data_IF_713365712839
#
_entry.id   IF_713365712839
#
_cell.length_a   1.000
_cell.length_b   1.000
_cell.length_c   1.000
_cell.angle_alpha   90.00
_cell.angle_beta   90.00
_cell.angle_gamma   90.00
#
_symmetry.space_group_name_H-M   'P 1'
#
loop_
_entity.id
_entity.type
_entity.pdbx_description
1 polymer ?
#
# COMPACT_ATOMS: atom_id res chain seq x y z
N UNK A 1 -2.43 8.70 -53.34
CA UNK A 1 -2.56 8.89 -51.91
C UNK A 1 -2.58 7.98 -50.82
N UNK A 2 -1.47 7.26 -50.84
CA UNK A 2 -1.86 6.38 -49.52
C UNK A 2 -1.41 7.04 -48.40
N UNK A 3 -2.79 7.21 -47.35
CA UNK A 3 -2.95 7.68 -46.23
C UNK A 3 -3.15 6.32 -45.64
N UNK A 4 -1.37 6.69 -44.67
CA UNK A 4 -0.88 5.86 -43.55
C UNK A 4 -1.78 6.70 -42.46
N UNK A 5 -2.77 6.05 -42.24
CA UNK A 5 -3.31 5.80 -40.95
C UNK A 5 -2.40 5.12 -40.18
N UNK A 6 -1.37 5.22 -39.33
CA UNK A 6 -1.26 5.27 -38.22
C UNK A 6 -1.88 5.00 -37.22
N UNK A 7 -2.01 3.70 -36.52
CA UNK A 7 -2.58 3.49 -35.37
C UNK A 7 -1.84 3.96 -33.99
N UNK A 8 -2.13 5.40 -33.70
CA UNK A 8 -2.03 5.61 -32.41
C UNK A 8 -2.81 4.55 -31.52
N UNK A 9 -2.16 3.52 -31.16
CA UNK A 9 -1.75 2.69 -30.17
C UNK A 9 -1.60 3.83 -28.88
N UNK A 10 -2.98 4.26 -28.39
CA UNK A 10 -3.23 4.69 -27.02
C UNK A 10 -2.57 4.04 -26.07
N UNK A 11 -1.35 4.71 -26.13
CA UNK A 11 -0.57 4.31 -24.54
C UNK A 11 -1.55 4.83 -23.70
N UNK A 12 -2.06 3.48 -23.17
CA UNK A 12 -2.95 4.06 -21.86
C UNK A 12 -2.23 3.90 -20.49
N UNK A 13 -2.08 4.82 -19.73
CA UNK A 13 -1.59 4.68 -18.56
C UNK A 13 -1.81 3.40 -17.83
N UNK A 14 -0.89 2.70 -17.48
CA UNK A 14 -1.41 1.63 -16.25
C UNK A 14 -1.05 1.70 -15.15
N UNK A 15 -2.17 1.18 -14.64
CA UNK A 15 -1.93 1.83 -12.81
C UNK A 15 -1.96 -0.27 -12.36
N UNK A 16 -0.76 0.34 -11.19
CA UNK A 16 -0.38 -1.42 -10.72
C UNK A 16 -0.77 -1.11 -9.12
N UNK A 17 -1.31 -1.81 -9.01
CA UNK A 17 -1.35 -2.10 -7.44
C UNK A 17 -0.05 -2.62 -6.97
N UNK A 18 0.11 -2.41 -5.67
CA UNK A 18 1.34 -2.84 -4.38
C UNK A 18 0.97 -3.62 -2.86
N UNK A 19 0.54 -4.88 -2.95
CA UNK A 19 0.10 -5.01 -1.65
C UNK A 19 1.77 -5.41 -0.31
N UNK A 20 2.11 -5.21 0.37
CA UNK A 20 3.03 -5.42 1.43
C UNK A 20 2.72 -6.08 2.50
N UNK A 21 2.55 -7.69 2.33
CA UNK A 21 2.26 -8.61 3.34
C UNK A 21 3.52 -9.71 4.03
N UNK A 22 4.84 -8.90 3.30
CA UNK A 22 5.87 -10.00 3.79
C UNK A 22 6.06 -9.57 5.31
N UNK A 23 5.39 -8.95 6.29
CA UNK A 23 5.68 -8.46 7.72
C UNK A 23 5.33 -9.49 8.72
N UNK A 24 5.84 -10.07 9.62
CA UNK A 24 6.12 -11.02 10.71
C UNK A 24 4.48 -11.01 11.52
N UNK A 25 3.95 -9.49 12.03
CA UNK A 25 2.32 -9.35 12.71
C UNK A 25 2.91 -9.42 13.81
N UNK A 26 4.24 -9.63 14.96
CA UNK A 26 4.51 -9.53 15.98
C UNK A 26 3.87 -9.18 17.13
N UNK A 27 2.84 -7.95 16.48
CA UNK A 27 2.29 -6.79 17.86
C UNK A 27 0.47 -7.65 17.96
N UNK A 28 0.10 -8.05 17.07
CA UNK A 28 -0.70 -8.80 17.57
C UNK A 28 -0.45 -10.36 18.50
N UNK A 29 -0.88 -10.14 19.32
CA UNK A 29 -0.11 -11.30 20.32
C UNK A 29 -1.36 -12.67 20.82
N UNK A 30 -2.21 -12.33 20.13
CA UNK A 30 -3.35 -12.86 20.39
C UNK A 30 -3.54 -14.69 19.17
N UNK A 31 -2.65 -14.32 18.06
CA UNK A 31 -2.15 -15.38 17.17
C UNK A 31 -0.79 -15.25 17.27
N UNK A 32 -0.77 -16.94 15.99
CA UNK A 32 0.60 -17.49 15.68
C UNK A 32 0.66 -17.41 14.52
N UNK A 33 -0.01 -17.26 13.91
CA UNK A 33 0.10 -16.58 12.19
C UNK A 33 0.26 -14.95 12.09
N UNK A 34 0.62 -14.82 11.27
CA UNK A 34 1.29 -13.22 10.70
C UNK A 34 -0.41 -12.67 10.79
N UNK A 35 -0.60 -10.99 11.28
CA UNK A 35 -1.95 -11.11 11.22
C UNK A 35 -2.74 -10.65 9.97
N UNK A 36 -1.85 -10.45 8.53
CA UNK A 36 -3.01 -10.58 7.41
C UNK A 36 -3.42 -12.06 6.86
N UNK A 37 -3.07 -12.87 7.18
CA UNK A 37 -3.48 -14.22 6.77
C UNK A 37 -4.58 -14.56 8.50
N UNK A 38 -4.99 -13.74 9.32
CA UNK A 38 -6.00 -14.26 10.19
C UNK A 38 -7.45 -13.91 9.66
N UNK A 39 -8.13 -15.14 9.99
CA UNK A 39 -9.41 -15.26 9.66
C UNK A 39 -11.01 -14.68 10.11
N UNK A 40 -11.14 -14.05 9.24
CA UNK A 40 -12.98 -13.58 9.69
C UNK A 40 -13.83 -14.02 9.09
N UNK A 41 -14.52 -14.52 9.57
CA UNK A 41 -16.02 -15.05 8.71
C UNK A 41 -15.14 -16.23 7.34
N UNK A 42 -14.48 -17.01 8.35
CA UNK A 42 -14.14 -17.85 7.09
C UNK A 42 -12.92 -17.47 5.79
N UNK A 43 -12.15 -16.28 5.63
CA UNK A 43 -11.74 -15.51 4.96
C UNK A 43 -11.01 -14.52 5.24
N UNK A 44 -9.17 -14.84 5.10
CA UNK A 44 -8.27 -14.28 5.58
C UNK A 44 -7.74 -12.50 5.21
N UNK A 45 -8.15 -11.86 6.30
CA UNK A 45 -7.80 -10.40 6.10
C UNK A 45 -7.26 -9.71 5.00
N UNK A 46 -6.53 -10.23 4.52
CA UNK A 46 -5.55 -9.62 3.65
C UNK A 46 -6.67 -10.17 2.02
N UNK A 47 -7.55 -11.23 1.80
CA UNK A 47 -8.57 -11.01 0.52
C UNK A 47 -9.68 -10.04 1.01
N UNK A 48 -10.23 -9.61 2.28
CA UNK A 48 -10.82 -8.35 2.38
C UNK A 48 -10.30 -7.14 1.50
N UNK A 49 -8.97 -7.19 1.72
CA UNK A 49 -8.34 -5.23 1.27
C UNK A 49 -7.81 -5.87 0.41
N UNK A 50 -7.71 -7.06 -0.76
CA UNK A 50 -7.44 -7.66 -2.60
C UNK A 50 -8.64 -7.13 -3.12
N UNK A 51 -9.72 -7.86 -2.05
CA UNK A 51 -11.68 -7.29 -2.60
C UNK A 51 -11.57 -5.89 -2.72
N UNK A 52 -11.03 -5.41 -1.99
CA UNK A 52 -11.88 -3.70 -2.21
C UNK A 52 -10.88 -2.98 -3.50
N UNK A 53 -9.74 -3.72 -3.15
CA UNK A 53 -8.90 -2.84 -4.63
C UNK A 53 -9.38 -3.04 -5.68
N UNK A 54 -9.72 -4.94 -5.68
CA UNK A 54 -9.82 -4.90 -7.55
C UNK A 54 -11.46 -4.14 -7.43
N UNK A 55 -12.40 -3.92 -6.96
CA UNK A 55 -13.43 -2.97 -7.34
C UNK A 55 -13.14 -1.54 -8.08
N UNK A 56 -12.07 -1.30 -7.79
CA UNK A 56 -11.76 -0.35 -8.98
C UNK A 56 -10.77 -0.39 -10.18
N UNK A 57 -11.68 -0.69 -11.19
CA UNK A 57 -11.36 -1.76 -12.09
C UNK A 57 -10.10 -0.83 -12.92
N UNK A 58 -9.59 0.20 -12.65
CA UNK A 58 -8.84 0.88 -13.18
C UNK A 58 -7.13 0.11 -13.30
N UNK A 59 -7.08 -0.39 -11.69
CA UNK A 59 -6.23 -1.66 -11.80
C UNK A 59 -5.80 -2.79 -12.96
N UNK A 60 -4.45 -2.74 -13.46
CA UNK A 60 -4.36 -3.31 -14.39
C UNK A 60 -3.91 -5.07 -13.96
N UNK A 61 -2.93 -4.95 -13.00
CA UNK A 61 -2.35 -5.37 -12.30
C UNK A 61 -2.25 -4.99 -10.74
N UNK A 62 -2.52 -6.23 -9.53
CA UNK A 62 -1.63 -5.77 -8.44
C UNK A 62 -0.88 -6.79 -7.88
N UNK A 63 0.21 -6.45 -7.45
CA UNK A 63 1.43 -7.46 -7.27
C UNK A 63 1.73 -7.37 -5.32
N UNK A 64 1.47 -8.73 -4.92
CA UNK A 64 0.82 -8.65 -3.79
C UNK A 64 2.70 -9.62 -3.19
N UNK A 65 3.32 -9.15 -2.06
CA UNK A 65 4.46 -9.39 -2.05
C UNK A 65 4.20 -9.89 -0.50
N UNK A 66 4.92 -11.23 -0.25
CA UNK A 66 4.77 -12.06 0.57
C UNK A 66 6.12 -13.04 1.30
N UNK A 67 5.79 -13.32 2.52
CA UNK A 67 7.09 -14.21 2.93
C UNK A 67 6.76 -15.22 2.44
N UNK A 68 8.09 -16.10 2.20
CA UNK A 68 8.18 -17.21 1.09
C UNK A 68 7.39 -18.40 1.54
N UNK A 69 7.63 -18.75 3.03
CA UNK A 69 6.44 -19.70 3.98
C UNK A 69 5.06 -19.41 3.56
N UNK A 70 4.70 -18.24 2.95
CA UNK A 70 3.36 -18.14 2.96
C UNK A 70 2.99 -17.82 1.16
N UNK A 71 3.67 -18.01 0.52
CA UNK A 71 3.53 -18.04 -0.96
C UNK A 71 2.44 -18.75 -1.60
N UNK A 72 2.32 -20.17 -1.06
CA UNK A 72 1.99 -21.12 -2.15
C UNK A 72 0.09 -20.85 -1.04
N UNK A 73 0.20 -20.52 0.35
CA UNK A 73 -1.23 -20.55 0.73
C UNK A 73 -1.98 -19.26 0.61
N UNK A 74 -1.10 -18.05 0.11
CA UNK A 74 -1.17 -16.63 -1.03
C UNK A 74 -2.24 -17.43 -2.30
N UNK A 75 -1.01 -17.73 -3.07
CA UNK A 75 -1.94 -18.59 -4.33
C UNK A 75 -3.16 -19.04 -4.19
N UNK A 76 -3.28 -20.41 -3.12
CA UNK A 76 -4.62 -20.89 -3.27
C UNK A 76 -5.66 -19.72 -1.99
N UNK A 77 -5.61 -19.27 -1.76
CA UNK A 77 -6.34 -18.05 -1.17
C UNK A 77 -7.24 -17.52 -2.44
N UNK A 78 -6.46 -16.74 -2.58
CA UNK A 78 -6.16 -16.05 -4.17
C UNK A 78 -7.12 -16.70 -5.22
N UNK A 79 -6.50 -18.18 -5.34
CA UNK A 79 -7.84 -19.31 -6.10
C UNK A 79 -8.94 -19.30 -6.01
N UNK A 80 -9.14 -19.38 -4.61
CA UNK A 80 -10.34 -19.91 -4.07
C UNK A 80 -11.22 -18.42 -3.70
N UNK A 81 -11.08 -17.62 -3.61
CA UNK A 81 -11.67 -15.83 -3.15
C UNK A 81 -12.02 -15.34 -4.36
N UNK A 82 -11.08 -15.16 -5.61
CA UNK A 82 -10.49 -13.99 -6.08
C UNK A 82 -11.38 -14.40 -7.72
N UNK A 83 -12.29 -14.20 -8.35
CA UNK A 83 -12.68 -14.34 -9.45
C UNK A 83 -11.93 -13.68 -10.44
N UNK A 84 -11.06 -12.35 -10.12
CA UNK A 84 -10.34 -12.02 -11.20
C UNK A 84 -8.96 -12.10 -11.18
N UNK A 85 -8.43 -13.31 -10.75
CA UNK A 85 -7.27 -14.06 -10.04
C UNK A 85 -6.54 -13.97 -11.32
N UNK A 86 -6.18 -13.52 -11.86
CA UNK A 86 -5.39 -13.32 -13.45
C UNK A 86 -5.02 -11.93 -13.37
N UNK A 87 -5.17 -10.51 -12.50
CA UNK A 87 -4.84 -9.68 -12.64
C UNK A 87 -4.09 -9.36 -11.41
N UNK A 88 -3.92 -10.82 -10.02
CA UNK A 88 -3.17 -10.97 -9.24
C UNK A 88 -1.89 -11.76 -9.53
N UNK A 89 -0.78 -10.90 -9.21
CA UNK A 89 0.88 -11.35 -8.88
C UNK A 89 1.17 -12.04 -7.63
N UNK A 90 1.06 -13.07 -7.14
CA UNK A 90 2.00 -13.23 -5.73
C UNK A 90 3.56 -13.11 -6.17
N UNK A 91 4.55 -12.43 -5.33
CA UNK A 91 5.60 -12.18 -5.44
C UNK A 91 6.40 -12.56 -4.30
N UNK A 92 7.93 -12.88 -4.17
CA UNK A 92 8.18 -13.07 -2.34
C UNK A 92 8.63 -11.40 -2.05
N UNK A 93 8.66 -11.12 -1.14
CA UNK A 93 8.80 -9.99 -0.43
C UNK A 93 10.04 -10.29 -0.03
N UNK A 94 11.22 -9.21 0.41
CA UNK A 94 12.37 -8.83 0.92
C UNK A 94 11.94 -8.91 2.49
N UNK A 95 13.19 -8.75 3.32
CA UNK A 95 13.74 -9.44 4.58
C UNK A 95 13.18 -7.94 5.18
N UNK A 96 13.29 -6.00 4.51
CA UNK A 96 13.06 -5.27 4.78
C UNK A 96 12.13 -4.62 4.19
N UNK A 97 11.24 -3.73 4.61
CA UNK A 97 10.27 -3.00 3.76
C UNK A 97 10.89 -2.67 2.60
N UNK A 98 11.96 -1.69 2.45
CA UNK A 98 12.83 -1.44 1.56
C UNK A 98 12.70 -3.05 0.47
N UNK A 99 13.25 -3.76 0.79
CA UNK A 99 13.60 -4.87 -0.25
C UNK A 99 12.54 -5.24 -0.85
N UNK A 100 11.44 -5.51 -0.30
CA UNK A 100 10.37 -5.79 -0.16
C UNK A 100 9.49 -4.82 -1.75
N UNK A 101 9.73 -3.62 -1.34
CA UNK A 101 9.24 -2.49 -2.89
C UNK A 101 9.91 -2.96 -3.55
N UNK A 102 11.21 -2.57 -3.69
CA UNK A 102 11.94 -3.02 -4.91
C UNK A 102 11.68 -4.20 -5.41
N UNK A 103 11.38 -5.62 -4.94
CA UNK A 103 11.03 -6.32 -5.51
C UNK A 103 9.74 -6.43 -6.54
N UNK A 104 8.98 -5.42 -5.53
CA UNK A 104 7.60 -5.13 -6.74
C UNK A 104 8.00 -4.24 -7.86
N UNK A 105 8.66 -3.24 -7.97
CA UNK A 105 9.07 -2.60 -8.90
C UNK A 105 9.84 -3.08 -9.33
N UNK A 106 10.79 -4.46 -9.47
CA UNK A 106 11.46 -5.12 -10.56
C UNK A 106 10.76 -5.77 -11.40
N UNK A 107 9.24 -6.64 -10.51
CA UNK A 107 8.31 -7.48 -10.78
C UNK A 107 7.47 -6.77 -11.64
N UNK A 108 7.33 -5.14 -11.84
CA UNK A 108 6.18 -4.96 -12.80
C UNK A 108 6.99 -4.63 -13.57
N UNK A 109 8.51 -4.15 -13.59
CA UNK A 109 9.50 -3.47 -14.66
C UNK A 109 9.17 -4.53 -15.42
N UNK A 110 9.86 -5.97 -14.88
CA UNK A 110 10.28 -7.03 -15.53
C UNK A 110 8.74 -7.99 -16.54
N UNK A 111 8.01 -7.46 -16.16
CA UNK A 111 6.40 -8.08 -16.50
C UNK A 111 5.53 -7.11 -17.54
N UNK A 112 5.90 -6.17 -17.18
CA UNK A 112 5.29 -5.37 -18.10
C UNK A 112 6.36 -3.86 -18.93
N UNK A 113 7.28 -3.41 -18.63
CA UNK A 113 8.15 -2.75 -18.76
C UNK A 113 7.94 -1.04 -17.75
N UNK A 114 8.03 0.13 -17.95
CA UNK A 114 8.01 1.52 -17.82
C UNK A 114 7.58 2.34 -18.67
N UNK A 115 7.00 3.17 -18.35
CA UNK A 115 5.96 4.06 -19.07
C UNK A 115 5.96 5.16 -18.88
N UNK A 116 6.14 6.50 -18.85
CA UNK A 116 6.42 7.66 -18.10
C UNK A 116 4.73 7.95 -17.32
N UNK A 117 3.81 8.01 -17.65
CA UNK A 117 2.26 8.21 -16.97
C UNK A 117 2.29 6.83 -15.89
N UNK A 118 2.47 5.56 -15.84
CA UNK A 118 2.66 4.32 -15.01
C UNK A 118 2.30 4.82 -13.65
N UNK A 119 1.52 4.30 -12.74
CA UNK A 119 1.10 4.85 -11.43
C UNK A 119 1.32 3.32 -10.83
N UNK A 120 1.84 3.75 -9.43
CA UNK A 120 2.11 2.23 -8.51
C UNK A 120 1.18 3.04 -7.31
N UNK A 121 0.59 2.08 -6.36
CA UNK A 121 -0.24 2.47 -5.59
C UNK A 121 -0.38 1.35 -4.33
N UNK A 122 0.77 1.72 -3.38
CA UNK A 122 1.40 0.64 -2.14
C UNK A 122 0.44 0.75 -1.33
N UNK A 123 -0.42 -0.16 -1.06
CA UNK A 123 -1.23 -0.11 0.31
C UNK A 123 -1.04 -1.29 1.46
N UNK A 124 -1.11 -0.96 2.14
CA UNK A 124 -0.95 -2.09 3.42
C UNK A 124 -2.11 -3.28 3.21
N UNK A 125 -1.79 -4.62 3.73
CA UNK A 125 -2.51 -5.69 3.72
C UNK A 125 -3.15 -5.84 3.99
N UNK A 126 -3.24 -4.96 5.63
CA UNK A 126 -4.27 -4.86 7.15
C UNK A 126 -4.82 -4.19 6.79
N UNK A 127 -5.05 -3.49 5.96
CA UNK A 127 -6.58 -2.17 6.13
C UNK A 127 -7.60 -2.33 5.50
N UNK A 128 -8.61 -3.52 5.38
CA UNK A 128 -9.80 -4.06 4.69
C UNK A 128 -10.59 -3.22 4.26
N UNK A 129 -10.44 -1.78 4.80
CA UNK A 129 -11.79 -1.30 4.38
C UNK A 129 -11.79 0.01 3.69
N UNK A 130 -10.00 0.12 3.30
CA UNK A 130 -9.57 1.04 2.21
C UNK A 130 -11.14 1.24 0.92
N UNK A 131 -11.24 2.58 1.15
CA UNK A 131 -12.69 2.59 -0.23
C UNK A 131 -12.54 3.16 -1.21
N UNK A 132 -13.33 2.73 -2.42
CA UNK A 132 -12.86 2.81 -3.69
C UNK A 132 -12.99 4.41 -4.03
N UNK A 133 -13.14 5.12 -3.26
CA UNK A 133 -13.16 7.10 -3.32
C UNK A 133 -11.75 6.93 -2.92
N UNK A 134 -11.19 6.68 -2.02
CA UNK A 134 -9.30 6.88 -1.03
C UNK A 134 -8.64 6.38 -2.57
N UNK A 135 -8.84 4.80 -2.97
CA UNK A 135 -7.75 4.45 -4.46
C UNK A 135 -7.97 5.30 -5.37
N UNK A 136 -9.22 5.58 -5.69
CA UNK A 136 -9.25 6.94 -7.21
C UNK A 136 -8.33 7.79 -6.90
N UNK A 137 -9.00 8.57 -6.22
CA UNK A 137 -8.07 9.79 -5.82
C UNK A 137 -7.21 9.72 -5.67
N UNK A 138 -6.04 8.96 -5.10
CA UNK A 138 -4.86 8.51 -4.88
C UNK A 138 -4.23 8.83 -6.42
N UNK A 139 -4.89 7.79 -6.98
CA UNK A 139 -4.67 7.59 -8.30
C UNK A 139 -4.49 9.09 -9.29
N UNK A 140 -5.61 9.54 -8.90
CA UNK A 140 -5.70 10.98 -9.86
C UNK A 140 -4.64 11.63 -9.11
N UNK A 141 -4.55 11.91 -8.07
CA UNK A 141 -3.36 12.70 -7.33
C UNK A 141 -2.44 12.45 -7.72
N UNK A 142 -1.53 11.10 -7.50
CA UNK A 142 -0.36 10.83 -8.15
C UNK A 142 -0.26 10.60 -9.67
N UNK A 143 -1.05 10.45 -10.31
CA UNK A 143 -0.74 10.98 -11.81
C UNK A 143 -0.98 12.18 -12.39
N UNK A 144 -1.53 13.30 -11.65
CA UNK A 144 -1.26 14.74 -11.52
C UNK A 144 -0.30 15.45 -11.23
N UNK A 145 0.22 14.95 -10.06
CA UNK A 145 1.48 15.59 -9.41
C UNK A 145 2.67 14.48 -8.62
N UNK A 146 2.55 13.44 -9.32
CA UNK A 146 3.97 12.62 -8.98
C UNK A 146 3.85 11.74 -7.85
N UNK A 147 3.42 12.80 -7.10
CA UNK A 147 3.19 11.31 -5.32
C UNK A 147 2.01 12.23 -4.70
N UNK A 148 1.58 11.10 -3.62
CA UNK A 148 0.44 10.95 -3.19
C UNK A 148 0.45 10.42 -2.20
N UNK A 149 0.08 10.61 -0.60
CA UNK A 149 -0.55 10.24 0.51
C UNK A 149 -1.57 10.32 1.20
N UNK A 150 -2.23 9.27 1.61
CA UNK A 150 -3.78 9.66 2.29
C UNK A 150 -3.33 9.86 3.68
N UNK A 151 -3.43 10.78 4.26
CA UNK A 151 -4.16 11.11 5.43
C UNK A 151 -5.17 11.64 6.67
N UNK A 152 -5.64 11.39 7.82
CA UNK A 152 -6.21 11.54 8.22
C UNK A 152 -6.09 13.04 9.30
N UNK A 153 -6.87 13.69 9.43
CA UNK A 153 -6.48 14.91 10.34
C UNK A 153 -6.20 14.39 11.90
N UNK A 154 -5.58 14.75 12.82
CA UNK A 154 -5.34 14.38 14.25
C UNK A 154 -6.30 14.94 14.88
N UNK A 155 -7.29 13.92 15.41
CA UNK A 155 -8.24 14.09 16.16
C UNK A 155 -7.78 14.73 17.61
N UNK A 156 -6.87 13.65 17.94
CA UNK A 156 -6.37 13.75 19.65
C UNK A 156 -5.38 15.16 19.58
N UNK A 157 -5.03 15.60 20.65
CA UNK A 157 -3.37 16.18 20.90
C UNK A 157 -2.64 15.09 21.08
N UNK A 158 -1.05 15.82 20.30
CA UNK A 158 0.24 14.49 20.26
C UNK A 158 0.71 15.45 21.01
N UNK A 159 1.30 14.29 22.27
CA UNK A 159 2.46 14.52 22.97
C UNK A 159 3.41 14.17 22.13
N UNK A 160 4.71 15.03 22.18
CA UNK A 160 6.36 14.32 21.38
C UNK A 160 6.94 13.98 23.23
N UNK A 161 7.41 13.17 23.39
CA UNK A 161 8.17 11.99 24.17
C UNK A 161 9.55 11.14 23.90
N UNK A 162 10.57 11.68 24.12
CA UNK A 162 11.71 10.78 23.33
C UNK A 162 12.01 9.64 24.35
N UNK A 163 11.24 9.74 25.58
CA UNK A 163 11.28 8.67 26.48
C UNK A 163 10.63 7.81 27.16
N UNK A 164 9.29 8.79 26.53
CA UNK A 164 7.66 7.96 27.33
C UNK A 164 7.91 8.22 28.33
N UNK A 165 8.24 9.28 29.48
CA UNK A 165 8.15 9.55 31.05
C UNK A 165 8.10 10.96 31.07
N UNK A 166 8.43 11.81 30.45
CA UNK A 166 8.28 13.47 30.28
C UNK A 166 7.83 13.66 28.76
N UNK A 167 6.86 14.60 28.63
CA UNK A 167 6.41 15.74 27.61
C UNK A 167 7.20 16.60 27.05
N UNK A 168 8.04 16.62 26.33
CA UNK A 168 8.97 17.59 25.61
C UNK A 168 7.90 18.33 24.72
N UNK A 169 6.87 18.38 24.18
CA UNK A 169 6.54 19.30 23.17
C UNK A 169 5.31 18.79 22.86
N UNK A 170 4.47 19.81 22.72
CA UNK A 170 2.93 19.35 22.03
C UNK A 170 2.51 19.92 21.02
N UNK A 171 3.06 19.54 19.36
CA UNK A 171 3.34 20.44 18.25
C UNK A 171 1.39 20.43 18.19
N UNK A 172 1.48 21.52 17.33
CA UNK A 172 0.11 22.60 16.77
C UNK A 172 -0.47 21.10 15.89
N UNK A 173 -1.77 20.61 16.49
CA UNK A 173 -2.79 19.41 15.93
C UNK A 173 -2.88 19.76 14.59
N UNK A 174 -4.00 20.88 14.26
CA UNK A 174 -4.20 21.46 13.27
C UNK A 174 -2.95 21.05 11.59
N UNK A 175 -1.70 21.23 12.31
CA UNK A 175 -0.89 20.77 11.17
C UNK A 175 -0.26 19.16 11.22
N UNK A 176 -1.32 18.35 11.83
CA UNK A 176 -0.77 16.98 12.18
C UNK A 176 -1.33 15.89 10.73
N UNK A 177 -1.28 15.00 10.70
CA UNK A 177 -2.23 13.91 10.16
C UNK A 177 -1.51 13.11 10.19
N UNK A 178 -2.10 12.18 10.84
CA UNK A 178 -2.01 10.44 10.96
C UNK A 178 -2.12 9.87 9.42
N UNK A 179 -0.83 9.41 8.86
CA UNK A 179 -0.16 9.65 7.57
C UNK A 179 -1.44 7.67 7.90
N UNK A 180 -1.74 7.49 6.33
CA UNK A 180 -3.00 6.18 6.47
C UNK A 180 -2.15 5.34 4.86
N UNK A 181 -2.30 4.52 4.32
CA UNK A 181 -2.43 4.07 2.82
C UNK A 181 -3.18 4.01 2.06
N UNK A 182 -3.45 4.67 0.82
CA UNK A 182 -2.30 4.15 -0.12
C UNK A 182 -1.13 5.48 0.01
N UNK A 183 0.09 5.08 0.10
CA UNK A 183 1.25 5.86 -1.40
C UNK A 183 1.01 5.41 -2.50
N UNK A 184 0.77 6.93 -3.31
CA UNK A 184 0.74 6.56 -4.70
C UNK A 184 1.65 7.40 -5.39
N UNK A 185 2.03 6.56 -6.19
CA UNK A 185 3.40 7.45 -7.20
C UNK A 185 3.30 6.90 -8.80
N UNK A 186 4.09 7.99 -9.08
CA UNK A 186 4.52 7.93 -11.03
C UNK A 186 5.67 6.58 -10.56
N UNK A 187 5.76 6.06 -11.53
CA UNK A 187 6.17 4.34 -10.77
C UNK A 187 7.45 4.88 -11.86
N UNK A 188 8.12 5.25 -12.92
CA UNK A 188 9.09 5.48 -13.07
C UNK A 188 10.19 6.74 -12.19
N UNK A 189 9.70 7.64 -11.74
CA UNK A 189 10.15 9.19 -11.25
C UNK A 189 10.75 8.22 -9.41
N UNK A 190 8.95 7.14 -9.15
CA UNK A 190 9.34 6.66 -7.61
C UNK A 190 10.63 5.45 -7.78
N UNK A 191 10.76 4.42 -8.63
CA UNK A 191 12.10 3.86 -9.03
C UNK A 191 13.20 4.79 -8.99
N UNK A 192 13.35 6.36 -10.07
CA UNK A 192 14.39 6.78 -9.73
C UNK A 192 14.56 7.42 -8.25
N UNK A 193 13.74 7.64 -7.33
CA UNK A 193 13.97 7.81 -6.03
C UNK A 193 14.57 6.74 -5.06
N UNK A 194 13.95 5.75 -4.98
CA UNK A 194 14.80 4.84 -4.56
C UNK A 194 16.09 4.15 -4.33
N UNK A 195 16.62 4.52 -6.63
CA UNK A 195 17.94 4.74 -6.47
C UNK A 195 18.75 5.59 -6.40
N UNK A 196 18.18 6.87 -5.82
CA UNK A 196 18.98 7.71 -5.04
C UNK A 196 19.36 7.82 -3.74
N UNK A 197 18.53 6.87 -3.05
CA UNK A 197 18.85 6.32 -1.47
C UNK A 197 20.03 5.80 -0.95
N UNK A 198 20.42 6.35 0.00
CA UNK A 198 22.00 5.80 0.21
C UNK A 198 21.57 4.47 1.22
N UNK A 199 22.29 3.82 1.47
CA UNK A 199 22.12 2.61 2.19
C UNK A 199 21.68 2.84 3.91
N UNK A 200 22.64 4.06 4.12
CA UNK A 200 21.74 4.62 5.57
C UNK A 200 20.32 5.20 5.45
N UNK A 201 20.36 5.82 4.67
CA UNK A 201 18.82 6.36 4.31
C UNK A 201 17.19 4.72 3.97
N UNK A 202 17.89 3.94 3.24
CA UNK A 202 17.22 2.53 3.33
C UNK A 202 16.90 2.25 4.78
N UNK A 203 17.76 1.98 5.64
CA UNK A 203 17.62 1.76 7.06
C UNK A 203 16.77 1.82 7.48
N UNK A 204 16.39 3.23 7.65
CA UNK A 204 15.39 4.31 8.71
C UNK A 204 14.22 4.96 8.02
N UNK A 205 13.94 4.07 6.82
CA UNK A 205 12.78 3.97 6.03
C UNK A 205 11.39 3.24 6.63
N UNK A 206 10.96 3.72 7.28
CA UNK A 206 9.56 3.03 7.49
C UNK A 206 8.29 3.05 7.11
N UNK A 207 7.94 4.18 6.36
CA UNK A 207 6.70 4.30 5.44
C UNK A 207 7.33 4.95 3.85
N UNK A 208 6.77 4.36 3.16
CA UNK A 208 7.22 4.83 1.80
C UNK A 208 7.42 6.23 1.41
N UNK A 209 6.28 7.64 1.91
CA UNK A 209 6.32 8.71 1.92
C UNK A 209 7.81 9.20 1.94
N UNK A 210 8.52 8.49 2.96
CA UNK A 210 9.99 9.08 3.62
C UNK A 210 10.82 8.90 2.51
N UNK A 211 10.72 8.25 1.17
CA UNK A 211 11.81 8.07 0.29
C UNK A 211 11.50 9.72 -0.95
N UNK A 212 10.30 10.14 -0.89
CA UNK A 212 9.71 11.58 -1.63
C UNK A 212 10.81 12.65 -0.54
N UNK A 213 10.58 12.64 0.54
CA UNK A 213 11.19 13.58 1.65
C UNK A 213 12.59 13.48 1.53
N UNK A 214 13.05 12.29 1.71
CA UNK A 214 14.38 12.08 1.37
C UNK A 214 15.48 12.43 -0.18
N UNK A 215 14.35 12.39 -1.03
CA UNK A 215 14.89 12.99 -2.15
C UNK A 215 14.40 14.26 -2.53
N UNK A 216 14.03 15.53 -1.50
CA UNK A 216 13.12 16.49 -1.27
C UNK A 216 11.78 16.95 -2.50
N UNK A 217 11.16 15.80 -2.58
CA UNK A 217 10.06 15.91 -3.43
C UNK A 217 9.03 16.37 -2.56
N UNK A 218 8.01 16.97 -3.00
CA UNK A 218 6.66 17.19 -2.69
C UNK A 218 5.93 16.23 -2.82
N UNK A 219 4.93 16.02 -1.77
CA UNK A 219 4.14 15.22 -1.63
C UNK A 219 2.64 15.70 -1.28
N UNK A 220 1.89 15.17 -2.24
CA UNK A 220 0.15 15.60 -1.87
C UNK A 220 -0.53 15.08 -1.24
N UNK A 221 -1.32 15.63 -0.40
CA UNK A 221 -2.22 15.10 1.00
C UNK A 221 -3.64 14.83 0.18
N UNK A 222 -3.75 14.00 0.08
CA UNK A 222 -5.53 13.04 0.31
C UNK A 222 -6.49 12.86 1.47
N UNK A 223 -7.53 13.29 1.84
CA UNK A 223 -8.24 12.97 2.72
C UNK A 223 -8.12 11.40 2.74
N UNK A 224 -8.23 11.32 3.98
CA UNK A 224 -8.16 9.72 4.63
C UNK A 224 -9.82 9.21 5.35
N UNK A 225 -10.01 8.17 5.27
CA UNK A 225 -11.04 7.51 6.44
C UNK A 225 -10.67 6.91 7.69
N UNK A 226 -11.52 7.26 8.68
CA UNK A 226 -11.29 6.56 9.96
C UNK A 226 -11.64 5.14 9.84
N UNK A 227 -12.15 4.88 9.19
CA UNK A 227 -12.29 3.59 8.92
C UNK A 227 -11.41 2.64 8.40
N UNK A 228 -10.94 3.50 7.63
CA UNK A 228 -9.48 3.11 6.81
C UNK A 228 -7.97 2.74 7.67
N UNK A 229 -8.40 2.49 9.07
CA UNK A 229 -7.69 2.07 9.96
C UNK A 229 -6.52 0.63 9.78
N UNK A 230 -5.17 0.76 10.53
CA UNK A 230 -4.39 -0.35 9.94
C UNK A 230 -4.65 -1.00 10.97
N UNK A 231 -4.86 -2.50 11.03
CA UNK A 231 -4.83 -3.57 12.20
C UNK A 231 -3.53 -3.88 12.68
N UNK A 232 -3.04 -3.27 13.98
CA UNK A 232 -1.92 -3.45 14.11
C UNK A 232 -2.22 -3.95 15.69
N UNK A 233 -3.41 -3.73 16.30
CA UNK A 233 -3.40 -4.20 18.17
C UNK A 233 -4.26 -5.74 17.53
N UNK A 234 -4.95 -6.29 19.07
CA UNK A 234 -5.49 -7.27 19.43
C UNK A 234 -7.17 -6.17 19.31
N UNK A 235 -7.14 -4.83 19.70
CA UNK A 235 -8.33 -4.24 20.12
C UNK A 235 -8.73 -4.04 18.41
N UNK A 236 -7.86 -3.78 17.35
CA UNK A 236 -7.80 -3.70 15.77
C UNK A 236 -8.57 -4.41 15.53
N UNK A 237 -8.36 -5.85 15.82
CA UNK A 237 -8.68 -7.30 15.13
C UNK A 237 -10.33 -7.30 15.93
N UNK A 238 -10.48 -7.07 16.92
CA UNK A 238 -11.87 -7.41 17.59
C UNK A 238 -13.13 -6.12 16.87
N UNK A 239 -12.40 -4.93 16.39
CA UNK A 239 -13.35 -4.31 15.65
C UNK A 239 -13.66 -4.67 14.25
N UNK A 240 -12.59 -5.25 13.60
CA UNK A 240 -12.43 -5.45 12.44
C UNK A 240 -13.73 -6.59 12.46
N UNK A 241 -13.41 -7.69 13.59
CA UNK A 241 -14.22 -9.31 14.13
C UNK A 241 -15.91 -8.50 13.89
N UNK A 242 -16.53 -7.27 14.34
CA UNK A 242 -17.69 -7.03 14.44
C UNK A 242 -18.24 -6.61 13.07
N UNK A 243 -17.06 -5.47 12.31
CA UNK A 243 -17.54 -4.90 11.11
C UNK A 243 -17.78 -5.75 9.85
N UNK A 244 -17.00 -6.84 10.04
CA UNK A 244 -17.06 -8.12 9.17
C UNK A 244 -17.85 -9.19 9.36
N UNK A 245 -18.74 -8.98 10.37
CA UNK A 245 -19.65 -9.97 10.64
C UNK A 245 -19.54 -11.04 11.10
N UNK A 246 -18.57 -11.17 11.96
CA UNK A 246 -17.73 -12.43 12.65
C UNK A 246 -18.23 -12.29 14.13
N UNK A 247 -19.35 -13.47 13.93
CA UNK A 247 -20.46 -13.41 15.41
C UNK A 247 -18.85 -14.37 16.26
#
# INVERSE_FOLDING_TARGET
TSSLVGSEMCIRDRIYGAMLAGGSGTRVKSSKIPKQFIEIGGKPIIIYTLENMLKVKRFDYIYIAVHKDYENYMNEQVKKNIPESEKVRIILGGKERMDTINNVTTAITNDNGIHDDDVIVIHDAVRPFVTEKILNDSIDCAAEYGACVCGLPCADTILHSKGGEYVEDIPVRSELYSGQAPDSFRLAHFIQMQDNLTEEQKKVITGTSQICTMNNQPIHLIEGDAINFKITTDSDLLIVRTLLGGK
#
